data_IF_773442333499
#
_entry.id   IF_773442333499
#
_cell.length_a   1.000
_cell.length_b   1.000
_cell.length_c   1.000
_cell.angle_alpha   90.00
_cell.angle_beta   90.00
_cell.angle_gamma   90.00
#
_symmetry.space_group_name_H-M   'P 1'
#
loop_
_entity.id
_entity.type
_entity.pdbx_description
1 polymer ?
#
# COMPACT_ATOMS: atom_id res chain seq x y z
N UNK A 1 -8.00 -21.08 3.47
CA UNK A 1 -7.06 -21.90 2.62
C UNK A 1 -6.67 -21.36 1.74
N UNK A 2 -5.03 -21.47 1.68
CA UNK A 2 -4.27 -21.10 0.49
C UNK A 2 -3.93 -21.87 -0.44
N UNK A 3 -3.95 -21.46 -1.51
CA UNK A 3 -3.71 -22.04 -2.98
C UNK A 3 -1.85 -22.56 -2.64
N UNK A 4 -1.68 -24.19 -3.39
CA UNK A 4 -0.20 -24.67 -3.57
C UNK A 4 0.30 -23.72 -4.16
N UNK A 5 -0.47 -23.68 -5.33
CA UNK A 5 0.16 -22.74 -6.38
C UNK A 5 0.73 -20.89 -6.64
N UNK A 6 0.33 -20.35 -5.25
CA UNK A 6 0.33 -19.03 -4.81
C UNK A 6 1.15 -19.60 -3.79
N UNK A 7 1.52 -19.80 -3.07
CA UNK A 7 1.95 -20.37 -1.65
C UNK A 7 3.82 -19.85 -2.21
N UNK A 8 4.20 -19.28 -1.06
CA UNK A 8 5.57 -18.92 -1.27
C UNK A 8 6.44 -19.94 0.01
N UNK A 9 7.80 -19.74 -0.27
CA UNK A 9 8.69 -20.37 0.92
C UNK A 9 9.42 -19.51 1.65
N UNK A 10 9.36 -19.75 3.07
CA UNK A 10 9.87 -18.77 4.30
C UNK A 10 10.75 -19.67 4.75
N UNK A 11 12.08 -19.17 4.51
CA UNK A 11 13.31 -19.88 5.18
C UNK A 11 14.06 -18.92 6.39
N UNK A 12 14.42 -20.30 7.53
CA UNK A 12 15.36 -19.81 8.31
C UNK A 12 16.42 -20.66 8.37
N UNK A 13 18.13 -20.16 8.38
CA UNK A 13 18.86 -21.44 8.75
C UNK A 13 19.63 -20.62 9.92
N UNK A 14 19.77 -21.88 11.00
CA UNK A 14 20.47 -21.46 12.41
C UNK A 14 20.88 -23.11 12.65
N UNK A 15 21.96 -22.54 13.53
CA UNK A 15 22.60 -23.90 13.56
C UNK A 15 23.64 -25.04 12.43
N UNK A 16 23.07 -24.57 11.24
CA UNK A 16 23.52 -25.71 9.75
C UNK A 16 22.42 -26.18 9.65
N UNK A 17 21.19 -26.05 10.06
CA UNK A 17 20.21 -26.87 9.70
C UNK A 17 18.94 -25.51 8.76
N UNK A 18 18.68 -26.09 7.80
CA UNK A 18 17.34 -25.27 7.17
C UNK A 18 15.80 -25.93 7.59
N UNK A 19 15.13 -24.47 7.92
CA UNK A 19 13.41 -24.58 8.27
C UNK A 19 12.48 -23.95 7.34
N UNK A 20 11.86 -24.42 6.57
CA UNK A 20 10.94 -23.91 5.36
C UNK A 20 9.43 -24.25 5.84
N UNK A 21 8.75 -23.19 5.63
CA UNK A 21 7.17 -23.06 5.45
C UNK A 21 6.78 -22.51 4.14
N UNK A 22 5.33 -23.14 4.23
CA UNK A 22 4.70 -22.45 2.56
C UNK A 22 3.66 -21.78 3.47
N UNK A 23 3.77 -20.99 2.76
CA UNK A 23 2.64 -19.34 3.59
C UNK A 23 2.42 -18.52 2.60
N UNK A 24 1.35 -17.91 2.42
CA UNK A 24 0.41 -16.99 1.61
C UNK A 24 1.47 -15.63 1.55
N UNK A 25 2.00 -15.01 0.76
CA UNK A 25 2.60 -13.65 0.46
C UNK A 25 1.86 -12.80 1.02
N UNK A 26 0.52 -12.79 0.61
CA UNK A 26 -0.26 -11.42 1.12
C UNK A 26 -0.91 -11.33 2.59
N UNK A 27 -0.58 -12.45 3.25
CA UNK A 27 -1.32 -12.55 4.51
C UNK A 27 -0.16 -12.36 5.38
N UNK A 28 1.45 -12.77 4.41
CA UNK A 28 2.34 -12.56 5.51
C UNK A 28 2.75 -10.78 5.56
N UNK A 29 2.87 -10.28 4.65
CA UNK A 29 3.05 -8.75 4.49
C UNK A 29 1.99 -8.22 5.57
N UNK A 30 0.29 -8.48 5.65
CA UNK A 30 -0.50 -8.36 6.87
C UNK A 30 0.05 -8.58 8.04
N UNK A 31 0.49 -9.75 8.50
CA UNK A 31 0.63 -10.32 9.72
C UNK A 31 2.00 -9.70 10.26
N UNK A 32 2.92 -9.26 9.24
CA UNK A 32 4.41 -8.11 9.49
C UNK A 32 4.29 -7.29 9.72
N UNK A 33 2.91 -6.02 9.56
CA UNK A 33 2.86 -4.82 10.08
C UNK A 33 1.57 -4.96 10.94
N UNK A 34 1.39 -6.36 10.75
CA UNK A 34 -0.21 -6.13 12.78
C UNK A 34 -0.03 -7.71 13.10
N UNK A 35 0.56 -8.25 13.81
CA UNK A 35 0.70 -9.75 14.47
C UNK A 35 0.08 -9.93 14.88
N UNK A 36 -1.37 -9.27 15.43
CA UNK A 36 -3.00 -9.86 15.72
C UNK A 36 -3.95 -9.90 14.31
N UNK A 37 -3.64 -9.06 13.11
CA UNK A 37 -4.34 -8.97 12.01
C UNK A 37 -5.07 -10.50 11.33
N UNK A 38 -3.76 -11.64 11.60
CA UNK A 38 -4.38 -12.46 11.05
C UNK A 38 -3.61 -14.13 12.17
N UNK A 39 -4.41 -15.02 11.96
CA UNK A 39 -3.60 -16.23 12.67
C UNK A 39 -2.50 -17.04 11.95
N UNK A 40 -1.53 -17.64 12.42
CA UNK A 40 -0.75 -18.02 12.03
C UNK A 40 -1.21 -19.72 11.08
N UNK A 41 -2.35 -20.30 11.49
CA UNK A 41 -3.02 -21.28 10.95
C UNK A 41 -3.87 -20.41 9.52
N UNK A 42 -4.33 -19.51 9.41
CA UNK A 42 -4.86 -19.19 7.91
C UNK A 42 -3.27 -18.71 6.89
N UNK A 43 -2.44 -18.20 7.35
CA UNK A 43 -1.23 -18.14 6.71
C UNK A 43 -0.31 -19.23 6.23
N UNK A 44 -0.37 -20.64 6.59
CA UNK A 44 0.36 -21.43 6.51
C UNK A 44 -0.92 -22.03 5.21
N UNK A 45 -0.51 -21.95 4.30
CA UNK A 45 -0.80 -23.44 2.77
C UNK A 45 -0.82 -24.85 3.75
N UNK A 46 0.19 -25.03 4.41
CA UNK A 46 0.01 -26.51 4.74
C UNK A 46 0.71 -26.28 6.28
N UNK A 47 0.27 -27.25 7.25
CA UNK A 47 0.11 -26.84 8.70
C UNK A 47 1.61 -27.97 8.79
N UNK A 48 3.10 -27.85 8.11
CA UNK A 48 4.31 -28.35 8.34
C UNK A 48 5.29 -27.50 8.46
N UNK A 49 6.68 -28.15 9.11
CA UNK A 49 7.75 -27.60 8.68
C UNK A 49 8.57 -28.73 7.91
N UNK A 50 9.24 -27.97 7.21
CA UNK A 50 10.19 -28.92 5.76
C UNK A 50 11.93 -28.45 6.24
N UNK A 51 12.78 -29.36 5.94
CA UNK A 51 14.06 -29.23 5.96
C UNK A 51 14.22 -28.98 4.42
N UNK A 52 13.44 -29.21 3.77
CA UNK A 52 13.51 -29.17 2.07
C UNK A 52 12.32 -29.41 2.10
N UNK A 53 11.01 -27.87 1.78
CA UNK A 53 9.75 -28.36 1.17
C UNK A 53 9.63 -29.00 -0.55
N UNK A 54 10.53 -28.79 -1.09
CA UNK A 54 10.59 -29.02 -2.53
C UNK A 54 10.81 -30.46 -2.50
N UNK A 55 11.39 -30.84 -1.80
CA UNK A 55 12.04 -32.67 -1.97
C UNK A 55 10.91 -32.99 -0.74
N UNK A 56 10.15 -32.37 -0.10
CA UNK A 56 9.29 -33.26 1.20
C UNK A 56 10.29 -33.27 2.37
N UNK A 57 11.29 -32.83 2.49
CA UNK A 57 12.04 -33.24 3.92
C UNK A 57 11.73 -32.73 4.76
N UNK A 58 11.53 -33.83 6.43
CA UNK A 58 11.26 -33.14 7.32
C UNK A 58 12.19 -32.94 8.07
N UNK A 59 12.27 -31.91 9.48
CA UNK A 59 13.31 -31.66 10.44
C UNK A 59 12.89 -32.50 11.36
N UNK A 60 14.16 -33.49 12.09
CA UNK A 60 13.83 -34.49 13.27
C UNK A 60 13.36 -33.41 14.55
N UNK A 61 12.98 -34.08 15.10
CA UNK A 61 11.51 -33.51 16.49
C UNK A 61 13.01 -32.92 17.62
N UNK A 62 14.56 -33.30 17.37
CA UNK A 62 15.53 -32.73 18.12
C UNK A 62 15.76 -31.95 17.67
N UNK A 63 15.76 -31.72 16.30
CA UNK A 63 16.71 -30.29 15.90
C UNK A 63 15.61 -29.27 15.68
N UNK A 64 14.03 -29.33 15.57
CA UNK A 64 13.51 -28.52 16.21
C UNK A 64 13.37 -27.86 17.85
N UNK A 65 13.34 -28.90 18.59
CA UNK A 65 13.69 -28.49 19.82
C UNK A 65 15.10 -27.86 20.01
N UNK A 66 15.78 -28.35 19.73
CA UNK A 66 17.43 -27.19 19.77
C UNK A 66 17.12 -26.09 19.24
N UNK A 67 16.69 -25.40 17.82
CA UNK A 67 16.48 -24.60 17.38
C UNK A 67 15.64 -23.58 17.92
N UNK A 68 14.29 -23.72 17.74
CA UNK A 68 13.29 -23.29 18.44
C UNK A 68 13.03 -23.63 19.61
N UNK A 69 13.27 -24.24 20.67
CA UNK A 69 12.75 -24.65 22.05
C UNK A 69 11.65 -25.61 22.12
N UNK A 70 11.19 -25.78 20.61
CA UNK A 70 9.72 -26.46 20.69
C UNK A 70 9.71 -27.18 19.94
N UNK A 71 8.76 -28.32 19.39
CA UNK A 71 8.13 -28.63 18.28
C UNK A 71 6.66 -28.63 17.93
N UNK A 72 6.20 -27.58 18.63
CA UNK A 72 4.77 -26.69 18.05
C UNK A 72 5.26 -26.00 16.79
N UNK A 73 4.39 -26.51 15.69
CA UNK A 73 4.73 -25.64 14.33
C UNK A 73 4.20 -24.85 14.28
N UNK A 74 3.02 -23.77 15.16
CA UNK A 74 2.68 -22.54 14.68
C UNK A 74 3.98 -21.96 15.52
N UNK A 75 4.44 -22.34 16.81
CA UNK A 75 5.45 -21.50 17.41
C UNK A 75 7.03 -21.67 16.42
N UNK A 76 6.95 -22.76 15.69
CA UNK A 76 8.29 -22.59 14.76
C UNK A 76 7.88 -21.88 13.22
N UNK A 77 6.65 -21.78 12.95
CA UNK A 77 6.21 -20.90 11.74
C UNK A 77 6.34 -19.57 12.20
N UNK A 78 6.22 -18.75 13.30
CA UNK A 78 6.08 -17.39 13.71
C UNK A 78 7.56 -17.00 13.85
N UNK A 79 9.05 -18.13 14.39
CA UNK A 79 9.94 -17.54 14.95
C UNK A 79 10.49 -17.46 13.44
N UNK A 80 10.18 -18.33 12.27
CA UNK A 80 10.60 -18.71 10.85
C UNK A 80 10.14 -17.11 10.14
N UNK A 81 8.82 -16.57 10.33
CA UNK A 81 8.54 -15.32 10.28
C UNK A 81 9.11 -14.28 10.28
N UNK A 82 8.85 -14.47 11.80
CA UNK A 82 10.24 -13.11 12.30
C UNK A 82 11.81 -12.99 11.39
N UNK A 83 12.25 -14.40 11.73
CA UNK A 83 13.94 -14.04 11.58
C UNK A 83 14.51 -14.67 10.65
N UNK A 84 13.83 -15.50 9.54
CA UNK A 84 13.67 -15.80 8.16
C UNK A 84 13.55 -15.09 7.28
N UNK A 85 13.47 -15.86 6.19
CA UNK A 85 13.42 -14.67 4.45
C UNK A 85 12.53 -15.57 3.70
N UNK A 86 11.41 -14.72 3.14
CA UNK A 86 10.52 -15.40 1.92
C UNK A 86 11.59 -14.95 1.25
N UNK A 87 11.32 -16.62 0.15
CA UNK A 87 11.51 -16.99 -1.11
C UNK A 87 10.88 -16.67 -2.11
N UNK A 88 11.07 -16.10 -3.02
CA UNK A 88 10.30 -15.57 -4.20
C UNK A 88 10.54 -16.05 -4.95
N UNK A 89 9.62 -16.69 -6.06
CA UNK A 89 9.90 -17.13 -7.24
C UNK A 89 10.57 -15.95 -8.50
N UNK A 90 10.92 -16.04 -9.51
CA UNK A 90 11.20 -14.79 -9.99
C UNK A 90 9.86 -14.57 -10.87
N UNK A 91 8.82 -15.35 -11.58
CA UNK A 91 7.68 -14.73 -11.94
C UNK A 91 7.51 -14.02 -10.69
N UNK A 92 6.71 -14.84 -9.72
CA UNK A 92 6.01 -14.07 -8.46
C UNK A 92 6.86 -12.72 -7.65
N UNK A 93 8.30 -12.51 -7.52
CA UNK A 93 8.58 -11.56 -7.85
C UNK A 93 8.21 -10.45 -8.82
N UNK A 94 8.72 -10.46 -9.79
CA UNK A 94 7.99 -9.89 -11.00
C UNK A 94 6.59 -9.12 -10.51
N UNK A 95 5.68 -10.10 -10.56
CA UNK A 95 4.22 -10.05 -10.36
C UNK A 95 4.77 -8.55 -9.59
N UNK A 96 4.76 -9.08 -8.49
CA UNK A 96 4.73 -8.00 -6.92
C UNK A 96 5.07 -6.71 -6.69
N UNK A 97 6.44 -6.73 -8.17
CA UNK A 97 7.03 -5.75 -8.07
C UNK A 97 6.71 -4.54 -9.42
N UNK A 98 5.73 -5.52 -10.54
CA UNK A 98 4.81 -4.50 -11.50
C UNK A 98 4.04 -4.33 -10.54
N UNK A 99 3.19 -4.63 -10.14
CA UNK A 99 2.41 -4.50 -9.26
C UNK A 99 2.12 -3.06 -7.82
N UNK A 100 3.28 -3.45 -7.28
CA UNK A 100 3.33 -1.94 -6.40
C UNK A 100 4.24 -1.14 -7.41
N UNK A 101 4.71 -1.21 -8.56
CA UNK A 101 5.33 -0.07 -9.30
C UNK A 101 4.05 0.52 -9.58
N UNK A 102 2.76 -0.33 -10.13
CA UNK A 102 1.57 0.64 -9.96
C UNK A 102 0.87 1.49 -9.49
N UNK A 103 1.26 1.32 -8.05
CA UNK A 103 0.51 1.63 -6.96
C UNK A 103 1.11 2.93 -6.61
N UNK A 104 2.80 2.32 -6.45
CA UNK A 104 3.45 4.06 -5.88
C UNK A 104 3.61 4.88 -7.36
N UNK A 105 3.60 4.73 -8.71
CA UNK A 105 3.05 5.59 -9.78
C UNK A 105 1.20 6.40 -9.28
N UNK A 106 0.77 5.50 -8.94
CA UNK A 106 -0.77 6.34 -8.75
C UNK A 106 -0.52 6.83 -7.62
N UNK A 107 -0.24 6.75 -6.44
CA UNK A 107 0.08 7.30 -5.50
C UNK A 107 0.99 8.81 -5.53
N UNK A 108 2.09 8.47 -6.39
CA UNK A 108 2.73 9.85 -6.89
C UNK A 108 1.90 10.75 -7.22
N UNK A 109 0.98 10.11 -8.20
CA UNK A 109 0.51 10.93 -9.22
C UNK A 109 -0.68 12.02 -8.16
N UNK A 110 -1.45 11.37 -7.47
CA UNK A 110 -2.45 11.76 -6.57
C UNK A 110 -2.20 12.86 -5.97
N UNK A 111 -1.01 12.60 -5.05
CA UNK A 111 -0.13 13.29 -4.15
C UNK A 111 0.69 14.49 -4.91
N UNK A 112 1.51 14.08 -5.65
CA UNK A 112 2.42 15.59 -6.52
C UNK A 112 2.03 16.19 -7.34
N UNK A 113 2.30 17.75 -7.15
CA UNK A 113 1.98 18.29 -8.43
C UNK A 113 2.82 18.94 -9.42
N UNK A 114 2.83 19.50 -10.15
CA UNK A 114 4.03 20.32 -10.84
C UNK A 114 4.05 21.58 -9.89
N UNK A 115 5.11 22.16 -9.45
CA UNK A 115 5.46 23.62 -9.18
C UNK A 115 4.87 24.81 -9.99
N UNK A 116 5.32 24.83 -11.08
CA UNK A 116 4.76 25.95 -12.31
C UNK A 116 3.44 25.40 -12.30
N UNK A 117 2.62 24.90 -12.87
CA UNK A 117 1.17 24.30 -13.41
C UNK A 117 0.30 24.37 -12.25
N UNK A 118 1.41 23.87 -11.08
CA UNK A 118 -0.33 23.40 -9.84
C UNK A 118 -0.85 22.17 -10.69
N UNK A 119 -0.98 21.69 -11.39
CA UNK A 119 -1.30 20.26 -11.96
C UNK A 119 -0.62 19.35 -11.89
N UNK A 120 -1.60 18.04 -11.76
CA UNK A 120 -0.69 16.35 -11.15
C UNK A 120 0.01 16.06 -12.68
N UNK A 121 1.07 15.73 -12.20
CA UNK A 121 1.63 14.86 -13.33
C UNK A 121 1.16 13.94 -13.99
N UNK A 122 0.67 13.37 -15.24
CA UNK A 122 0.52 12.46 -16.18
C UNK A 122 1.25 10.77 -14.96
N UNK A 123 0.05 9.80 -15.21
CA UNK A 123 1.16 8.62 -14.75
C UNK A 123 1.83 7.94 -15.53
N UNK A 124 2.14 8.39 -17.07
CA UNK A 124 3.33 7.72 -17.98
C UNK A 124 4.44 8.38 -17.63
N UNK A 125 4.32 9.72 -17.40
CA UNK A 125 5.53 10.94 -17.23
C UNK A 125 5.94 10.60 -15.52
N UNK A 126 5.30 10.19 -14.80
CA UNK A 126 6.00 9.23 -13.22
C UNK A 126 6.91 8.20 -13.64
N UNK A 127 6.34 7.22 -14.09
CA UNK A 127 6.16 6.28 -14.74
C UNK A 127 7.86 6.08 -15.41
N UNK A 128 7.73 6.67 -16.96
CA UNK A 128 8.95 7.51 -17.48
C UNK A 128 10.44 7.74 -16.70
N UNK A 129 9.87 8.48 -15.75
CA UNK A 129 11.11 8.70 -14.90
C UNK A 129 11.39 8.29 -13.84
N UNK A 130 10.30 7.40 -13.40
CA UNK A 130 11.16 6.11 -12.49
C UNK A 130 12.02 5.12 -13.03
N UNK A 131 11.73 4.91 -14.50
CA UNK A 131 12.86 4.25 -15.40
C UNK A 131 13.95 4.53 -15.43
N UNK A 132 13.66 6.23 -16.01
CA UNK A 132 15.07 7.51 -16.00
C UNK A 132 15.91 6.81 -14.89
N UNK A 133 15.52 7.16 -13.65
CA UNK A 133 16.38 7.19 -12.42
C UNK A 133 16.56 5.43 -11.54
N UNK A 134 16.28 4.53 -12.64
CA UNK A 134 16.50 3.18 -12.36
C UNK A 134 16.00 3.16 -11.20
N UNK A 135 15.34 3.32 -10.38
CA UNK A 135 14.19 2.87 -8.96
C UNK A 135 13.97 1.70 -8.99
N UNK A 136 14.54 0.87 -7.79
CA UNK A 136 14.53 -0.31 -7.60
C UNK A 136 13.13 -0.33 -6.36
N UNK A 137 12.37 -1.11 -6.63
CA UNK A 137 11.32 -1.19 -6.24
C UNK A 137 11.36 -2.70 -5.09
N UNK A 138 11.25 -2.32 -3.34
CA UNK A 138 11.48 -3.29 -2.82
C UNK A 138 9.74 -3.96 -2.42
N UNK A 139 9.69 -5.50 -2.90
CA UNK A 139 8.53 -6.23 -2.36
C UNK A 139 7.78 -5.89 -1.01
N UNK A 140 8.58 -6.08 -0.34
CA UNK A 140 8.07 -6.12 0.80
C UNK A 140 8.18 -4.46 1.66
N UNK A 141 8.59 -3.55 0.81
CA UNK A 141 8.37 -2.28 1.55
C UNK A 141 6.80 -1.77 1.39
N UNK A 142 6.68 -0.92 2.72
CA UNK A 142 5.43 -0.28 2.78
C UNK A 142 5.37 0.80 1.14
N UNK A 143 3.84 0.77 0.48
CA UNK A 143 3.93 1.87 -0.65
C UNK A 143 4.35 3.28 -0.28
N UNK A 144 4.03 3.97 1.30
CA UNK A 144 4.42 5.05 1.89
C UNK A 144 5.40 5.38 1.32
N UNK A 145 6.16 4.35 2.14
CA UNK A 145 7.48 4.26 2.20
C UNK A 145 8.70 4.51 1.36
N UNK A 146 8.08 3.60 0.20
CA UNK A 146 8.54 3.87 -1.22
C UNK A 146 8.53 4.94 -1.79
N UNK A 147 7.04 5.36 -1.64
CA UNK A 147 6.78 6.56 -2.12
C UNK A 147 7.35 8.05 -2.05
N UNK A 148 8.23 8.08 -0.26
CA UNK A 148 9.05 8.91 0.14
C UNK A 148 10.09 8.98 -0.39
N UNK A 149 10.54 8.10 -0.91
CA UNK A 149 12.33 7.84 -1.29
C UNK A 149 12.30 8.09 -2.85
N UNK A 150 11.41 7.66 -3.35
CA UNK A 150 10.71 7.78 -4.64
C UNK A 150 11.10 9.08 -5.10
N UNK A 151 9.40 9.66 -4.47
CA UNK A 151 10.05 11.29 -4.96
C UNK A 151 11.27 11.82 -4.38
N UNK A 152 12.14 12.06 -3.23
CA UNK A 152 13.09 12.24 -3.28
C UNK A 152 14.30 12.26 -4.09
N UNK A 153 14.39 11.43 -5.23
CA UNK A 153 15.31 10.60 -6.15
C UNK A 153 14.23 11.14 -7.48
N UNK A 154 12.88 11.80 -7.30
CA UNK A 154 12.30 12.10 -8.53
C UNK A 154 12.73 14.17 -8.91
N UNK A 155 12.59 14.60 -7.77
CA UNK A 155 12.71 15.81 -7.43
C UNK A 155 14.00 16.84 -8.42
N UNK A 156 15.24 15.89 -8.74
CA UNK A 156 16.28 16.24 -9.56
C UNK A 156 15.97 16.08 -11.16
N UNK A 157 14.80 14.86 -11.24
CA UNK A 157 14.79 14.63 -12.79
C UNK A 157 13.03 15.74 -13.33
N UNK A 158 12.08 15.65 -12.17
CA UNK A 158 10.65 16.01 -12.67
C UNK A 158 10.88 16.92 -10.98
N UNK A 159 10.83 18.30 -11.45
CA UNK A 159 9.95 19.19 -10.10
C UNK A 159 8.51 18.95 -9.67
N UNK A 160 9.04 18.05 -8.68
CA UNK A 160 7.56 17.46 -7.81
C UNK A 160 7.27 18.47 -6.22
N UNK A 161 6.20 18.70 -6.34
CA UNK A 161 6.02 19.21 -4.44
C UNK A 161 4.61 18.85 -4.47
N UNK A 162 4.79 18.20 -2.94
CA UNK A 162 3.53 17.82 -1.87
C UNK A 162 2.90 19.24 -1.87
N UNK A 163 1.89 20.02 -2.69
CA UNK A 163 1.09 21.02 -2.28
C UNK A 163 -0.54 20.05 -1.60
N UNK A 164 -0.82 20.56 -0.52
CA UNK A 164 -2.06 20.54 -0.07
C UNK A 164 -3.08 21.83 -0.15
N UNK A 165 -4.07 21.74 -1.14
CA UNK A 165 -4.83 22.19 -1.43
C UNK A 165 -6.25 22.82 -0.34
N UNK A 166 -6.80 24.22 -0.32
CA UNK A 166 -7.38 23.86 0.30
C UNK A 166 -8.61 24.67 -0.45
N UNK A 167 -9.81 24.20 -0.99
CA UNK A 167 -11.08 23.97 -1.78
C UNK A 167 -12.76 24.67 -0.86
N UNK A 168 -13.08 25.71 -1.18
CA UNK A 168 -13.93 25.79 -1.06
C UNK A 168 -15.55 25.82 -1.91
N UNK A 169 -16.40 24.97 -1.25
CA UNK A 169 -17.53 24.09 -2.30
C UNK A 169 -19.01 25.01 -1.79
N UNK A 170 -19.78 25.51 -2.72
CA UNK A 170 -21.00 26.12 -2.17
C UNK A 170 -22.31 24.59 -3.43
N UNK A 171 -22.53 24.17 -2.45
CA UNK A 171 -23.50 23.37 -2.88
C UNK A 171 -25.19 23.71 -2.28
N UNK A 172 -26.11 23.37 -2.94
CA UNK A 172 -27.65 23.68 -2.68
C UNK A 172 -27.98 22.93 -1.79
N UNK A 173 -28.56 23.20 -1.14
CA UNK A 173 -29.48 22.28 0.01
C UNK A 173 -29.82 20.84 -0.23
N UNK A 174 -30.01 20.70 -1.66
CA UNK A 174 -30.85 19.44 -2.08
C UNK A 174 -29.90 18.21 -2.07
N UNK A 175 -28.59 18.56 -2.67
CA UNK A 175 -27.62 17.98 -2.93
C UNK A 175 -26.46 17.82 -1.56
N UNK A 176 -26.86 18.43 -0.99
CA UNK A 176 -26.09 18.20 0.87
C UNK A 176 -25.59 16.74 1.23
N UNK A 177 -26.87 16.19 0.88
CA UNK A 177 -26.42 14.15 1.78
C UNK A 177 -25.52 13.32 0.67
N UNK A 178 -25.22 14.01 -0.49
CA UNK A 178 -24.78 13.18 -1.56
C UNK A 178 -23.07 13.58 -1.00
N UNK A 179 -22.93 14.98 -1.36
CA UNK A 179 -21.85 15.68 -1.38
C UNK A 179 -21.27 15.45 0.16
N UNK A 180 -21.69 15.63 1.50
CA UNK A 180 -21.01 15.67 2.77
C UNK A 180 -20.60 14.24 2.94
N UNK A 181 -21.26 13.36 2.50
CA UNK A 181 -20.68 11.93 2.99
C UNK A 181 -19.44 11.55 1.51
N UNK A 182 -19.50 12.33 0.91
CA UNK A 182 -18.01 12.15 -0.37
C UNK A 182 -17.26 12.80 0.41
N UNK A 183 -17.14 14.20 0.70
CA UNK A 183 -16.11 14.98 1.44
C UNK A 183 -15.58 14.74 3.26
N UNK A 184 -16.89 13.76 3.48
CA UNK A 184 -16.48 14.03 5.28
C UNK A 184 -15.40 13.87 5.76
N UNK A 185 -14.29 13.31 5.17
CA UNK A 185 -12.94 12.63 5.78
C UNK A 185 -12.00 14.18 5.58
N UNK A 186 -12.63 14.89 4.67
CA UNK A 186 -11.52 16.06 3.80
C UNK A 186 -12.18 17.46 4.22
N UNK A 187 -13.18 17.66 5.25
CA UNK A 187 -13.98 18.76 5.89
C UNK A 187 -13.08 19.10 6.78
N UNK A 188 -12.57 20.98 6.69
CA UNK A 188 -12.32 21.52 7.43
C UNK A 188 -12.76 22.33 8.37
N UNK A 189 -14.00 23.19 7.30
CA UNK A 189 -15.09 23.55 8.09
C UNK A 189 -16.21 23.64 7.24
N UNK A 190 -17.45 23.67 7.59
CA UNK A 190 -18.78 23.70 6.87
C UNK A 190 -19.63 25.01 7.32
N UNK A 191 -20.48 25.38 6.90
CA UNK A 191 -21.15 25.72 6.86
C UNK A 191 -22.83 26.31 6.61
N UNK A 192 -23.63 26.11 7.39
CA UNK A 192 -25.51 26.67 6.12
C UNK A 192 -25.66 28.03 5.86
N UNK A 193 -25.14 28.62 4.99
CA UNK A 193 -25.42 30.14 4.86
C UNK A 193 -27.89 30.28 4.42
N UNK A 194 -27.47 32.05 4.58
CA UNK A 194 -28.95 32.19 4.93
C UNK A 194 -29.75 31.68 3.94
N UNK A 195 -29.79 31.98 2.69
CA UNK A 195 -29.88 31.49 1.54
C UNK A 195 -30.02 29.75 1.31
N UNK A 196 -30.04 29.16 1.86
CA UNK A 196 -30.44 27.77 2.19
C UNK A 196 -29.11 26.56 1.61
N UNK A 197 -28.16 27.51 0.92
CA UNK A 197 -26.71 26.36 0.53
C UNK A 197 -25.70 26.24 1.56
N UNK A 198 -25.30 25.20 1.40
CA UNK A 198 -24.06 24.92 2.28
C UNK A 198 -22.86 24.89 1.46
N UNK A 199 -21.98 25.77 2.42
CA UNK A 199 -20.56 25.94 2.52
C UNK A 199 -19.50 25.10 2.78
N UNK A 200 -18.47 24.26 2.41
CA UNK A 200 -17.80 23.76 3.07
C UNK A 200 -16.46 23.86 2.25
N UNK A 201 -15.29 23.94 3.05
CA UNK A 201 -14.18 24.37 3.18
C UNK A 201 -13.03 22.33 2.63
N UNK A 202 -12.57 21.83 2.00
CA UNK A 202 -12.10 20.88 2.11
C UNK A 202 -10.51 21.08 1.65
N UNK A 203 -9.70 20.48 2.56
CA UNK A 203 -8.34 20.52 2.16
C UNK A 203 -7.69 18.61 2.03
N UNK A 204 -7.26 19.29 0.36
CA UNK A 204 -6.65 18.06 -0.60
C UNK A 204 -5.83 17.92 -0.95
N UNK A 205 -4.88 16.97 -1.26
CA UNK A 205 -3.60 16.69 -2.08
C UNK A 205 -3.96 17.41 -3.20
N UNK A 206 -2.67 18.34 -3.69
CA UNK A 206 -3.23 19.15 -5.62
C UNK A 206 -3.21 18.22 -6.74
N UNK A 207 -2.74 16.79 -6.58
CA UNK A 207 -2.59 16.00 -7.22
C UNK A 207 -4.30 15.54 -7.63
N UNK A 208 -5.26 15.48 -6.56
CA UNK A 208 -6.65 15.32 -6.43
C UNK A 208 -7.79 16.71 -6.16
N UNK A 209 -7.04 17.40 -7.08
CA UNK A 209 -8.25 18.61 -7.01
C UNK A 209 -9.17 18.53 -8.06
N UNK A 210 -8.62 18.01 -9.20
CA UNK A 210 -9.35 18.11 -10.17
C UNK A 210 -10.34 16.96 -10.28
N UNK A 211 -10.36 16.13 -9.79
CA UNK A 211 -10.58 14.88 -9.13
C UNK A 211 -11.84 14.90 -8.48
N UNK A 212 -11.74 15.63 -7.18
CA UNK A 212 -12.58 15.46 -6.58
C UNK A 212 -13.59 17.18 -6.84
N UNK A 213 -12.62 18.10 -7.93
CA UNK A 213 -13.72 18.80 -8.75
C UNK A 213 -15.06 18.46 -9.51
N UNK A 214 -14.78 17.42 -9.91
CA UNK A 214 -15.46 17.02 -11.29
C UNK A 214 -15.84 16.16 -10.31
N UNK A 215 -15.96 15.16 -9.46
CA UNK A 215 -17.42 14.33 -8.38
C UNK A 215 -18.13 15.13 -8.52
N UNK A 216 -17.52 16.58 -7.19
CA UNK A 216 -18.83 16.95 -7.01
C UNK A 216 -19.76 17.44 -7.55
N UNK A 217 -19.12 18.14 -8.67
CA UNK A 217 -19.69 18.63 -9.97
C UNK A 217 -20.65 17.55 -10.74
N UNK A 218 -20.25 16.30 -10.81
CA UNK A 218 -20.84 15.07 -11.13
C UNK A 218 -22.66 15.04 -10.69
N UNK A 219 -22.72 15.33 -8.90
CA UNK A 219 -23.44 15.19 -7.88
C UNK A 219 -24.44 16.67 -7.59
N UNK A 220 -23.90 18.22 -8.07
CA UNK A 220 -24.46 19.09 -7.94
C UNK A 220 -23.51 19.68 -9.52
N UNK A 221 -24.57 20.09 -9.93
CA UNK A 221 -24.10 20.58 -11.73
C UNK A 221 -23.82 21.97 -11.24
N UNK A 222 -24.63 22.56 -10.20
CA UNK A 222 -24.84 24.28 -9.92
C UNK A 222 -23.49 24.39 -9.01
N UNK A 223 -22.58 23.48 -8.32
CA UNK A 223 -21.60 23.83 -7.37
C UNK A 223 -21.02 24.90 -7.72
N UNK A 224 -20.85 26.02 -6.95
CA UNK A 224 -19.31 27.02 -7.01
C UNK A 224 -18.27 26.25 -6.38
N UNK A 225 -17.30 26.43 -7.08
CA UNK A 225 -15.63 26.31 -6.24
C UNK A 225 -15.10 27.38 -6.34
N UNK A 226 -13.93 27.10 -5.26
CA UNK A 226 -12.93 28.32 -5.29
C UNK A 226 -12.25 27.44 -4.70
N UNK A 227 -10.67 28.39 -5.04
CA UNK A 227 -9.05 27.74 -4.12
C UNK A 227 -9.22 29.19 -3.85
N UNK A 228 -8.64 28.46 -2.20
CA UNK A 228 -8.43 29.12 -1.16
C UNK A 228 -6.55 29.28 -0.70
N UNK A 229 -6.29 29.96 -0.76
CA UNK A 229 -5.05 30.17 -0.70
C UNK A 229 -4.33 30.10 0.69
#
# INVERSE_FOLDING_TARGET
MVSLDDAVLARLEKGGSRYEILVDPQLVDNWKSDNESVEISDLLAIEEVWSDARAGERPTSEALQRTFGTTDIYICASTILERGSIQLTTSQRRNLVDEKKRQIINEIASTATDPKTKLPHPRTRIENALDEIRFSIDPFKSVESQVGDAVKLLRPVIPLQFITVNLAFMVQGKDYGAVSQMLRDSIKKEEWMSNGNWACVVSVPGGMKNDIIDKVASRSPDVEVRELD
#
